data_IF_999400639188
#
_entry.id   IF_999400639188
#
_cell.length_a   1.000
_cell.length_b   1.000
_cell.length_c   1.000
_cell.angle_alpha   90.00
_cell.angle_beta   90.00
_cell.angle_gamma   90.00
#
_symmetry.space_group_name_H-M   'P 1'
#
loop_
_entity.id
_entity.type
_entity.pdbx_description
1 polymer ?
#
# COMPACT_ATOMS: atom_id res chain seq x y z
N UNK A 1 7.45 -12.02 38.04
CA UNK A 1 7.84 -10.90 37.28
C UNK A 1 7.38 -9.50 37.63
N UNK A 2 7.75 -8.89 38.51
CA UNK A 2 7.23 -7.40 38.96
C UNK A 2 7.09 -7.03 38.04
N UNK A 3 6.20 -6.26 37.47
CA UNK A 3 5.61 -5.08 36.21
C UNK A 3 6.43 -3.82 37.03
N UNK A 4 7.37 -3.09 35.94
CA UNK A 4 7.89 -1.91 36.11
C UNK A 4 6.81 -1.02 36.97
N UNK A 5 7.50 -0.61 38.19
CA UNK A 5 6.49 0.55 38.44
C UNK A 5 6.60 1.77 37.50
N UNK A 6 4.98 2.26 37.15
CA UNK A 6 4.85 3.35 35.96
C UNK A 6 5.32 4.79 36.46
N UNK A 7 6.35 4.93 35.32
CA UNK A 7 6.93 6.53 35.68
C UNK A 7 5.75 7.73 35.80
N UNK A 8 5.28 8.26 36.83
CA UNK A 8 3.83 9.50 37.21
C UNK A 8 3.77 9.92 35.92
N UNK A 9 2.72 9.44 35.28
CA UNK A 9 2.46 9.83 33.98
C UNK A 9 2.29 11.36 33.19
N UNK A 10 2.76 11.53 32.61
CA UNK A 10 2.50 12.93 31.49
C UNK A 10 1.16 13.26 31.51
N UNK A 11 0.19 12.23 32.08
CA UNK A 11 -1.32 13.03 32.30
C UNK A 11 -1.38 13.32 33.56
N UNK A 12 -0.94 13.05 34.41
CA UNK A 12 -1.30 13.49 35.66
C UNK A 12 -1.06 15.17 35.86
N UNK A 13 -0.07 15.50 35.02
CA UNK A 13 0.29 17.20 34.83
C UNK A 13 -1.06 18.07 34.56
N UNK A 14 -2.29 16.80 33.99
CA UNK A 14 -3.50 17.53 33.43
C UNK A 14 -4.46 17.37 34.55
N UNK A 15 -4.15 17.11 35.77
CA UNK A 15 -5.48 17.18 37.35
C UNK A 15 -5.36 18.94 37.38
N UNK A 16 -4.47 19.68 36.98
CA UNK A 16 -4.51 20.83 36.97
C UNK A 16 -5.76 21.48 36.60
N UNK A 17 -6.63 22.36 37.69
CA UNK A 17 -8.08 22.89 36.60
C UNK A 17 -7.86 24.33 35.74
N UNK A 18 -6.66 24.43 35.60
CA UNK A 18 -6.26 25.25 34.66
C UNK A 18 -6.30 24.75 33.19
N UNK A 19 -5.63 23.74 33.28
CA UNK A 19 -5.85 22.85 32.73
C UNK A 19 -6.84 21.68 31.55
N UNK A 20 -7.75 21.73 32.56
CA UNK A 20 -8.98 20.96 32.02
C UNK A 20 -9.58 21.30 30.81
N UNK A 21 -9.64 22.80 30.34
CA UNK A 21 -10.97 23.29 29.13
C UNK A 21 -9.97 22.52 27.85
N UNK A 22 -8.77 22.51 28.34
CA UNK A 22 -7.39 22.03 27.20
C UNK A 22 -7.59 20.51 27.11
N UNK A 23 -8.11 20.10 28.02
CA UNK A 23 -7.70 18.51 27.90
C UNK A 23 -8.27 17.78 26.32
N UNK A 24 -9.55 17.87 26.00
CA UNK A 24 -10.01 17.18 25.26
C UNK A 24 -9.20 17.98 23.57
N UNK A 25 -8.96 19.35 23.56
CA UNK A 25 -8.09 19.44 22.25
C UNK A 25 -6.94 18.90 22.53
N UNK A 26 -6.44 18.35 23.75
CA UNK A 26 -5.04 17.99 23.28
C UNK A 26 -5.19 16.58 22.70
N UNK A 27 -6.20 15.85 23.07
CA UNK A 27 -7.05 14.73 22.71
C UNK A 27 -6.84 14.57 20.96
N UNK A 28 -7.71 15.69 20.84
CA UNK A 28 -7.85 16.12 18.88
C UNK A 28 -6.71 16.00 17.98
N UNK A 29 -6.39 17.03 18.96
CA UNK A 29 -5.13 17.49 18.01
C UNK A 29 -4.01 16.03 18.31
N UNK A 30 -3.87 15.20 18.53
CA UNK A 30 -3.28 13.80 18.65
C UNK A 30 -3.59 12.59 17.96
N UNK A 31 -5.16 12.66 17.22
CA UNK A 31 -6.04 11.42 17.16
C UNK A 31 -5.75 10.84 16.27
N UNK A 32 -5.38 11.87 15.27
CA UNK A 32 -4.72 11.59 13.20
C UNK A 32 -3.30 11.24 13.82
N UNK A 33 -2.95 11.34 14.98
CA UNK A 33 -1.48 11.03 14.91
C UNK A 33 -0.25 11.78 14.32
N UNK A 34 -0.82 13.03 13.97
CA UNK A 34 0.28 14.37 13.51
C UNK A 34 -0.13 15.41 14.25
N UNK A 35 0.59 16.39 14.48
CA UNK A 35 0.25 17.76 15.21
C UNK A 35 1.27 18.50 14.09
N UNK A 36 0.84 19.10 12.73
CA UNK A 36 1.62 19.73 11.86
C UNK A 36 2.74 20.85 12.63
N UNK A 37 3.20 21.38 12.13
CA UNK A 37 4.30 22.80 12.10
C UNK A 37 3.59 24.42 12.52
N UNK A 38 2.68 24.59 11.45
CA UNK A 38 1.73 25.14 11.45
C UNK A 38 0.85 25.27 12.32
N UNK A 39 0.08 24.12 13.05
CA UNK A 39 -1.02 24.29 14.34
C UNK A 39 -0.01 24.08 15.80
N UNK A 40 0.76 23.84 15.99
CA UNK A 40 1.60 23.75 17.24
C UNK A 40 2.20 25.28 17.07
N UNK A 41 2.57 26.13 16.17
CA UNK A 41 2.57 27.17 16.22
C UNK A 41 1.45 28.26 16.67
N UNK A 42 0.64 28.10 15.88
CA UNK A 42 -1.36 28.55 16.06
C UNK A 42 -1.38 28.53 17.48
N UNK A 43 -1.15 27.22 18.12
CA UNK A 43 -1.67 26.87 19.13
C UNK A 43 -0.92 27.18 20.44
N UNK A 44 0.46 27.25 19.87
CA UNK A 44 1.74 27.94 21.17
C UNK A 44 1.16 29.77 21.28
N UNK A 45 0.89 30.05 20.46
CA UNK A 45 0.88 31.48 20.45
C UNK A 45 -0.68 32.03 20.75
N UNK A 46 -1.48 31.13 20.69
CA UNK A 46 -3.25 31.21 21.66
C UNK A 46 -2.51 31.02 23.12
N UNK A 47 -1.90 29.92 23.63
CA UNK A 47 -1.42 29.77 24.97
C UNK A 47 -0.71 30.96 25.46
N UNK A 48 0.28 31.46 24.81
CA UNK A 48 1.40 32.60 25.17
C UNK A 48 0.02 33.70 26.00
N UNK A 49 -0.56 33.90 24.79
CA UNK A 49 -1.32 35.21 24.70
C UNK A 49 -2.67 35.06 25.81
N UNK A 50 -2.25 34.25 27.11
CA UNK A 50 -3.46 33.91 27.99
C UNK A 50 -2.92 34.42 29.15
N UNK A 51 -3.52 35.72 30.23
CA UNK A 51 -2.80 36.32 31.28
C UNK A 51 -2.83 35.44 32.59
N UNK A 52 -4.43 34.78 32.23
CA UNK A 52 -4.56 34.40 33.35
C UNK A 52 -4.28 32.68 33.73
N UNK A 53 -3.33 32.10 32.34
CA UNK A 53 -2.56 30.60 32.72
C UNK A 53 -1.09 30.93 33.26
N UNK A 54 -1.20 30.38 34.29
CA UNK A 54 0.48 30.19 34.91
C UNK A 54 1.53 29.87 33.77
N UNK A 55 2.30 30.21 33.86
CA UNK A 55 3.56 29.27 33.14
C UNK A 55 3.84 28.14 33.50
N UNK A 56 3.36 27.32 34.63
CA UNK A 56 3.47 26.03 34.55
C UNK A 56 2.63 25.32 34.10
N UNK A 57 1.51 26.15 34.01
CA UNK A 57 0.12 25.09 32.90
C UNK A 57 0.20 25.56 31.69
N UNK A 58 1.33 26.82 31.37
CA UNK A 58 1.54 26.88 29.99
C UNK A 58 2.85 25.87 29.42
N UNK A 59 3.63 25.84 30.32
CA UNK A 59 4.68 24.68 30.30
C UNK A 59 4.06 23.35 29.60
N UNK A 60 2.93 23.00 30.75
CA UNK A 60 2.44 21.72 30.48
C UNK A 60 1.94 21.43 28.86
N UNK A 61 1.10 22.90 28.91
CA UNK A 61 0.20 22.24 26.80
C UNK A 61 1.37 22.34 26.01
N UNK A 62 2.31 23.28 26.46
CA UNK A 62 3.38 23.33 25.49
C UNK A 62 4.32 21.75 24.89
N UNK A 63 4.54 21.53 26.62
CA UNK A 63 5.38 19.87 26.25
C UNK A 63 4.20 19.07 25.71
N UNK A 64 2.65 19.33 25.75
CA UNK A 64 1.99 18.24 25.22
C UNK A 64 1.91 18.02 23.47
N UNK A 65 2.13 19.62 23.26
CA UNK A 65 2.44 19.72 21.96
C UNK A 65 3.37 19.28 21.28
N UNK A 66 5.02 19.21 21.70
CA UNK A 66 6.46 18.91 21.63
C UNK A 66 6.36 17.76 21.34
N UNK A 67 5.87 17.23 22.40
CA UNK A 67 6.22 15.03 22.24
C UNK A 67 4.79 14.51 22.09
N UNK A 68 5.15 13.87 20.32
CA UNK A 68 4.47 12.78 20.15
C UNK A 68 3.61 11.64 22.08
N UNK A 69 2.42 11.77 22.04
CA UNK A 69 2.33 10.94 22.98
C UNK A 69 1.98 9.72 22.77
N UNK A 70 2.82 8.61 23.55
CA UNK A 70 2.86 7.30 23.43
C UNK A 70 1.37 6.69 23.51
N UNK A 71 0.85 5.58 22.99
CA UNK A 71 -0.04 4.97 22.99
C UNK A 71 -0.82 4.94 23.77
N UNK A 72 -0.14 4.55 25.04
CA UNK A 72 -0.58 4.74 26.67
C UNK A 72 -1.19 5.89 26.92
N UNK A 73 -0.06 6.80 27.03
CA UNK A 73 -0.55 8.34 27.52
C UNK A 73 -2.17 8.54 26.58
N UNK A 74 -1.89 8.62 24.88
CA UNK A 74 -3.30 8.72 24.04
C UNK A 74 -4.37 8.20 24.89
N UNK A 75 -4.73 6.95 25.18
CA UNK A 75 -5.47 6.06 25.76
C UNK A 75 -5.83 6.70 27.16
N UNK A 76 -5.14 7.19 27.98
CA UNK A 76 -5.30 7.57 29.20
C UNK A 76 -5.52 9.11 29.24
N UNK A 77 -5.34 10.10 28.32
CA UNK A 77 -5.83 11.28 27.83
C UNK A 77 -7.58 11.15 27.36
N UNK A 78 -7.80 10.14 26.54
CA UNK A 78 -8.78 9.37 26.34
C UNK A 78 -9.67 8.98 27.03
N UNK A 79 -9.33 8.77 28.52
CA UNK A 79 -10.01 8.09 29.95
C UNK A 79 -10.58 9.42 30.53
N UNK A 80 -9.26 10.20 30.78
CA UNK A 80 -9.67 11.77 31.30
C UNK A 80 -10.63 12.92 30.72
N UNK A 81 -10.63 12.64 28.94
CA UNK A 81 -11.72 13.26 28.19
C UNK A 81 -12.78 12.83 28.84
N UNK A 82 -13.20 10.99 28.77
CA UNK A 82 -14.55 10.54 28.86
C UNK A 82 -14.72 11.26 30.53
N UNK A 83 -14.18 10.83 31.51
CA UNK A 83 -14.48 10.76 33.10
C UNK A 83 -14.92 12.75 33.75
N UNK A 84 -14.43 13.79 32.58
CA UNK A 84 -14.94 15.29 32.55
C UNK A 84 -15.97 14.81 31.87
N UNK A 85 -16.55 14.43 30.56
CA UNK A 85 -17.59 14.62 29.78
C UNK A 85 -18.80 14.00 30.48
N UNK A 86 -18.57 12.96 31.12
CA UNK A 86 -19.51 12.34 31.99
C UNK A 86 -20.27 13.36 33.18
N UNK A 87 -19.87 13.99 33.48
CA UNK A 87 -19.84 15.22 34.39
C UNK A 87 -21.00 15.83 33.67
N UNK A 88 -21.02 16.40 32.56
CA UNK A 88 -21.61 17.25 31.92
C UNK A 88 -22.89 16.99 31.41
N UNK A 89 -23.93 18.19 31.31
CA UNK A 89 -25.03 17.56 30.50
C UNK A 89 -24.90 17.64 29.19
N UNK A 90 -26.13 16.80 28.72
CA UNK A 90 -25.77 16.32 27.43
C UNK A 90 -26.44 17.72 26.17
N UNK A 91 -26.01 18.26 26.14
CA UNK A 91 -26.25 19.58 25.34
C UNK A 91 -24.40 20.04 25.47
N UNK A 92 -23.90 19.85 26.46
CA UNK A 92 -22.30 19.74 26.68
C UNK A 92 -21.73 19.16 26.20
N UNK A 93 -22.08 18.00 25.88
CA UNK A 93 -21.48 16.75 25.38
C UNK A 93 -21.56 16.47 23.10
N UNK A 94 -21.92 17.82 23.20
CA UNK A 94 -22.06 17.93 21.45
C UNK A 94 -21.19 18.40 20.71
N UNK A 95 -20.59 19.04 20.81
CA UNK A 95 -19.31 19.58 20.53
C UNK A 95 -18.11 19.96 21.69
N UNK A 96 -16.80 20.41 21.22
CA UNK A 96 -15.93 20.67 21.93
C UNK A 96 -16.31 22.35 22.24
N UNK A 97 -17.09 22.82 21.68
CA UNK A 97 -17.11 24.30 21.74
C UNK A 97 -18.42 24.35 22.85
N UNK A 98 -19.41 23.73 23.13
CA UNK A 98 -20.26 23.51 23.87
C UNK A 98 -19.57 22.66 25.51
N UNK A 99 -18.73 21.63 24.91
CA UNK A 99 -17.90 21.49 26.14
C UNK A 99 -16.92 22.68 26.90
N UNK A 100 -16.33 23.29 25.87
CA UNK A 100 -15.80 23.94 26.34
C UNK A 100 -16.07 25.25 27.28
N UNK A 101 -17.44 25.92 26.79
CA UNK A 101 -18.69 26.85 27.54
C UNK A 101 -18.64 25.78 28.76
N UNK A 102 -18.92 24.91 28.74
CA UNK A 102 -19.33 24.26 30.32
C UNK A 102 -18.18 24.56 31.42
N UNK A 103 -16.95 23.85 31.22
CA UNK A 103 -15.80 23.29 32.01
C UNK A 103 -15.06 24.55 32.24
N UNK A 104 -15.34 26.01 31.68
CA UNK A 104 -14.59 26.90 31.90
C UNK A 104 -15.62 27.84 32.93
N UNK A 105 -14.60 27.93 34.22
CA UNK A 105 -14.44 28.53 35.53
C UNK A 105 -15.17 29.91 35.14
N UNK A 106 -14.66 30.84 34.18
CA UNK A 106 -14.81 32.24 33.80
C UNK A 106 -14.82 32.66 32.33
N UNK A 107 -14.96 33.99 31.74
CA UNK A 107 -15.92 34.06 30.95
C UNK A 107 -14.17 34.70 29.92
N UNK A 108 -12.72 34.69 30.38
CA UNK A 108 -11.52 34.51 30.07
C UNK A 108 -11.25 33.17 29.73
N UNK A 109 -11.46 31.99 30.41
CA UNK A 109 -11.19 30.89 30.07
C UNK A 109 -12.34 30.21 28.80
N UNK A 110 -13.61 30.58 28.83
CA UNK A 110 -14.11 30.23 27.96
C UNK A 110 -13.89 31.27 26.48
N UNK A 111 -13.20 32.47 26.58
CA UNK A 111 -12.55 32.74 25.20
C UNK A 111 -11.53 32.32 24.84
N UNK A 112 -10.28 32.01 26.01
CA UNK A 112 -8.93 31.40 25.08
C UNK A 112 -9.62 30.08 24.34
N UNK A 113 -10.41 29.45 25.11
CA UNK A 113 -10.75 27.73 24.25
C UNK A 113 -11.35 27.80 23.10
N UNK A 114 -12.33 29.11 23.26
CA UNK A 114 -13.36 29.29 21.93
C UNK A 114 -12.13 29.81 20.67
N UNK A 115 -11.00 30.28 21.12
CA UNK A 115 -10.28 31.26 20.13
C UNK A 115 -9.08 29.45 19.45
N UNK A 116 -9.17 28.46 20.66
CA UNK A 116 -8.57 27.87 20.09
C UNK A 116 -8.94 26.62 19.05
N UNK A 117 -10.47 26.09 19.83
CA UNK A 117 -11.13 25.44 18.78
C UNK A 117 -11.13 26.37 16.99
N UNK A 118 -12.00 28.05 17.43
CA UNK A 118 -12.04 28.12 16.23
C UNK A 118 -10.77 28.16 15.01
N UNK A 119 -9.31 28.38 15.94
CA UNK A 119 -8.24 28.09 15.39
C UNK A 119 -7.77 26.87 14.01
N UNK A 120 -8.38 25.95 15.15
CA UNK A 120 -8.04 24.57 14.43
C UNK A 120 -9.11 23.96 13.81
N UNK A 121 -10.36 24.99 13.79
CA UNK A 121 -11.22 24.10 12.88
C UNK A 121 -12.13 23.62 13.62
N UNK A 122 -12.26 23.21 15.07
CA UNK A 122 -12.79 22.22 15.52
C UNK A 122 -14.31 22.20 16.53
N UNK A 123 -14.63 23.72 15.86
CA UNK A 123 -16.19 24.00 16.25
C UNK A 123 -17.35 22.91 16.23
N UNK A 124 -17.31 22.00 15.13
CA UNK A 124 -17.99 21.10 15.24
C UNK A 124 -17.97 19.66 15.65
N UNK A 125 -16.05 19.62 15.98
CA UNK A 125 -15.84 18.44 16.01
C UNK A 125 -16.14 17.74 17.48
N UNK A 126 -16.89 16.64 18.02
CA UNK A 126 -17.56 15.52 18.61
C UNK A 126 -16.71 15.41 19.70
N UNK A 127 -17.31 15.92 21.22
CA UNK A 127 -16.25 15.56 22.06
C UNK A 127 -16.43 14.07 21.97
N UNK A 128 -15.22 13.71 22.16
CA UNK A 128 -14.67 12.41 22.53
C UNK A 128 -15.66 11.56 22.91
N UNK A 129 -16.70 10.57 22.51
CA UNK A 129 -17.77 9.67 23.42
C UNK A 129 -17.05 8.25 23.99
N UNK A 130 -16.93 7.82 24.82
CA UNK A 130 -17.03 6.24 24.90
C UNK A 130 -18.08 5.38 23.88
N UNK A 131 -17.59 4.92 23.11
CA UNK A 131 -18.71 4.44 22.32
C UNK A 131 -18.81 3.39 23.97
N UNK A 132 -20.39 3.39 24.17
CA UNK A 132 -21.18 2.87 25.23
C UNK A 132 -21.27 1.57 24.61
N UNK A 133 -20.40 0.37 23.95
CA UNK A 133 -20.17 -0.42 23.70
C UNK A 133 -20.26 -1.39 25.14
N UNK A 134 -20.44 -1.09 26.19
CA UNK A 134 -20.23 -1.95 27.56
C UNK A 134 -21.18 -2.96 27.10
N UNK A 135 -21.75 -3.67 25.87
CA UNK A 135 -21.81 -4.83 25.09
C UNK A 135 -20.03 -5.57 25.72
N UNK A 136 -20.03 -6.10 26.45
CA UNK A 136 -18.64 -7.15 26.66
C UNK A 136 -18.14 -7.69 25.33
N UNK A 137 -16.84 -7.31 25.16
CA UNK A 137 -16.88 -7.95 23.80
C UNK A 137 -17.17 -8.70 23.59
N UNK A 138 -17.58 -9.22 21.96
CA UNK A 138 -19.05 -10.43 22.09
C UNK A 138 -17.56 -11.86 22.39
N UNK A 139 -18.08 -12.54 23.19
CA UNK A 139 -17.59 -13.73 23.46
C UNK A 139 -16.87 -14.01 22.59
N UNK A 140 -15.52 -14.77 22.29
CA UNK A 140 -14.69 -14.92 21.13
C UNK A 140 -16.09 -16.41 20.49
N UNK A 141 -16.05 -16.23 19.45
CA UNK A 141 -17.32 -17.31 18.84
C UNK A 141 -16.34 -18.74 19.41
N UNK A 142 -17.47 -19.87 19.81
CA UNK A 142 -16.87 -20.94 19.97
C UNK A 142 -16.17 -21.34 18.67
N UNK A 143 -14.70 -22.60 19.25
CA UNK A 143 -13.94 -22.91 18.17
C UNK A 143 -14.73 -24.22 17.40
N UNK A 144 -16.09 -24.52 17.18
CA UNK A 144 -16.40 -25.23 16.07
C UNK A 144 -17.27 -23.76 15.55
N UNK A 145 -17.34 -23.35 15.72
CA UNK A 145 -18.27 -21.92 15.26
C UNK A 145 -17.13 -21.25 13.94
N UNK A 146 -15.66 -21.13 14.58
CA UNK A 146 -14.97 -21.04 13.95
C UNK A 146 -14.66 -21.39 12.86
N UNK A 147 -14.65 -22.48 12.91
CA UNK A 147 -13.81 -23.87 11.84
C UNK A 147 -15.09 -23.26 11.04
N UNK A 148 -16.54 -23.66 11.40
CA UNK A 148 -17.64 -23.73 10.29
C UNK A 148 -17.67 -22.78 9.52
N UNK A 149 -17.11 -21.34 9.96
CA UNK A 149 -16.97 -19.94 9.09
C UNK A 149 -16.31 -20.12 8.55
N UNK A 150 -14.90 -20.82 8.78
CA UNK A 150 -13.42 -21.13 8.08
C UNK A 150 -13.81 -21.77 6.58
N UNK A 151 -14.57 -23.08 6.83
CA UNK A 151 -15.38 -24.14 5.95
C UNK A 151 -15.58 -22.90 4.90
N UNK A 152 -16.87 -22.36 5.48
CA UNK A 152 -17.93 -21.80 4.74
C UNK A 152 -16.88 -21.01 3.69
N UNK A 153 -16.06 -19.97 4.05
CA UNK A 153 -15.11 -18.87 3.16
C UNK A 153 -14.49 -19.70 2.63
N UNK A 154 -13.76 -20.81 3.28
CA UNK A 154 -12.88 -21.48 2.15
C UNK A 154 -13.17 -22.28 0.50
N UNK A 155 -14.40 -22.78 1.31
CA UNK A 155 -15.56 -23.38 0.17
C UNK A 155 -15.04 -24.70 -0.92
N UNK A 156 -14.98 -24.67 -2.17
CA UNK A 156 -15.09 -25.43 -2.92
C UNK A 156 -13.24 -25.45 -2.57
N UNK A 157 -12.39 -24.84 -2.94
CA UNK A 157 -10.89 -24.63 -3.18
C UNK A 157 -9.93 -24.80 -1.57
N UNK A 158 -10.63 -25.33 -0.33
CA UNK A 158 -10.06 -24.92 0.29
C UNK A 158 -8.72 -25.72 0.89
N UNK A 159 -8.37 -26.51 -0.33
CA UNK A 159 -7.07 -27.22 0.12
C UNK A 159 -5.96 -26.20 -0.85
N UNK A 160 -6.67 -25.68 -1.84
CA UNK A 160 -5.56 -24.47 -2.76
C UNK A 160 -5.39 -23.27 -1.50
N UNK A 161 -6.19 -22.66 -0.88
CA UNK A 161 -6.34 -21.60 0.12
C UNK A 161 -5.47 -22.76 0.92
N UNK A 162 -5.68 -23.51 1.68
CA UNK A 162 -4.66 -24.16 2.92
C UNK A 162 -2.97 -24.18 2.09
N UNK A 163 -2.90 -24.72 1.23
CA UNK A 163 -1.38 -24.55 0.73
C UNK A 163 -1.08 -23.19 0.86
N UNK A 164 -1.37 -22.11 0.51
CA UNK A 164 -1.28 -20.67 0.19
C UNK A 164 -0.48 -20.41 1.78
N UNK A 165 -2.16 -20.68 2.22
CA UNK A 165 -1.65 -20.26 3.89
C UNK A 165 -0.41 -21.14 4.98
N UNK A 166 -0.41 -22.15 4.24
CA UNK A 166 0.38 -22.76 4.47
C UNK A 166 2.52 -22.28 4.52
N UNK A 167 1.81 -21.78 3.01
CA UNK A 167 3.55 -21.06 2.33
C UNK A 167 3.65 -19.77 3.40
N UNK A 168 2.50 -19.11 3.50
CA UNK A 168 2.35 -17.66 4.17
C UNK A 168 2.67 -17.73 5.59
N UNK A 169 2.65 -18.95 6.13
CA UNK A 169 2.83 -19.01 7.59
C UNK A 169 4.11 -19.07 7.74
N UNK A 170 5.13 -18.95 7.25
CA UNK A 170 6.50 -18.66 6.76
C UNK A 170 6.79 -17.70 7.76
N UNK A 171 7.46 -17.82 8.54
CA UNK A 171 8.29 -16.44 9.47
C UNK A 171 9.20 -15.88 8.59
N UNK A 172 10.10 -16.40 7.73
CA UNK A 172 10.86 -15.72 6.63
C UNK A 172 10.08 -14.96 5.06
N UNK A 173 8.65 -15.29 5.56
CA UNK A 173 7.84 -14.50 4.75
C UNK A 173 6.99 -12.74 5.13
N UNK A 174 7.80 -12.25 6.44
CA UNK A 174 8.04 -11.20 7.00
C UNK A 174 9.13 -10.25 6.53
N UNK A 175 8.84 -9.11 6.04
CA UNK A 175 9.69 -7.91 6.05
C UNK A 175 9.44 -6.52 6.54
N UNK A 176 9.93 -5.69 7.21
CA UNK A 176 9.09 -4.85 7.68
C UNK A 176 10.67 -3.67 7.94
N UNK A 177 9.89 -2.08 8.05
CA UNK A 177 11.01 -1.42 7.58
C UNK A 177 12.64 -1.55 6.38
N UNK A 178 12.52 -2.22 5.24
CA UNK A 178 13.39 -2.42 4.30
C UNK A 178 13.88 -1.00 3.73
N UNK A 179 14.75 -0.87 2.95
CA UNK A 179 14.91 0.04 1.61
C UNK A 179 14.41 -0.62 0.66
N UNK A 180 14.00 0.28 -0.39
CA UNK A 180 13.72 0.17 -1.65
C UNK A 180 14.12 -1.15 -2.24
N UNK A 181 15.69 -1.20 -2.19
CA UNK A 181 16.58 -2.14 -3.32
C UNK A 181 16.37 -3.72 -2.22
N UNK A 182 16.45 -3.22 -0.54
CA UNK A 182 16.75 -4.84 -0.25
C UNK A 182 15.56 -5.08 -0.30
N UNK A 183 14.15 -4.82 -0.65
CA UNK A 183 12.65 -5.15 -0.10
C UNK A 183 12.54 -5.67 -1.77
N UNK A 184 12.96 -5.15 -2.69
CA UNK A 184 13.07 -5.63 -4.18
C UNK A 184 13.42 -7.25 -4.24
N UNK A 185 14.91 -7.50 -3.57
CA UNK A 185 15.53 -8.24 -3.77
C UNK A 185 14.82 -9.56 -3.07
N UNK A 186 14.65 -8.81 -2.02
CA UNK A 186 13.73 -10.10 -1.18
C UNK A 186 12.41 -10.58 -1.49
N UNK A 187 11.33 -10.00 -2.03
CA UNK A 187 10.30 -9.95 -2.55
C UNK A 187 10.62 -11.38 -4.25
N UNK A 188 12.08 -11.03 -4.61
CA UNK A 188 12.10 -11.62 -6.02
C UNK A 188 12.61 -12.86 -5.00
N UNK A 189 13.76 -13.18 -4.30
CA UNK A 189 13.57 -14.69 -3.68
C UNK A 189 11.99 -15.18 -3.17
N UNK A 190 11.18 -14.26 -2.19
CA UNK A 190 9.92 -15.16 -2.30
C UNK A 190 9.35 -15.12 -3.32
N UNK A 191 9.36 -15.12 -4.43
CA UNK A 191 8.90 -15.00 -5.82
C UNK A 191 9.21 -17.07 -6.27
N UNK A 192 10.33 -16.86 -6.02
CA UNK A 192 11.73 -17.96 -6.37
C UNK A 192 11.12 -18.71 -5.76
N UNK A 193 10.50 -19.02 -4.07
CA UNK A 193 10.35 -19.75 -2.60
C UNK A 193 9.00 -20.03 -3.84
N UNK A 194 8.04 -19.60 -3.46
CA UNK A 194 6.66 -19.62 -3.93
C UNK A 194 6.80 -20.56 -5.55
N UNK A 195 7.29 -19.87 -6.55
CA UNK A 195 7.69 -20.85 -7.70
C UNK A 195 8.21 -22.19 -7.32
N UNK A 196 8.93 -22.61 -6.11
CA UNK A 196 9.37 -23.75 -6.11
C UNK A 196 7.98 -24.93 -5.32
N UNK A 197 7.38 -24.12 -4.70
CA UNK A 197 6.38 -25.09 -4.42
C UNK A 197 5.33 -25.65 -5.20
N UNK A 198 5.41 -25.32 -6.53
CA UNK A 198 4.66 -25.43 -7.63
C UNK A 198 3.41 -24.64 -7.52
N UNK A 199 3.37 -23.69 -7.49
CA UNK A 199 2.28 -22.66 -7.49
C UNK A 199 2.27 -21.70 -8.88
N UNK A 200 3.73 -21.41 -9.40
CA UNK A 200 3.58 -20.97 -10.89
C UNK A 200 3.57 -21.62 -11.66
N UNK A 201 2.97 -23.28 -11.58
CA UNK A 201 2.84 -24.17 -12.84
C UNK A 201 1.21 -23.81 -12.78
N UNK A 202 0.67 -23.91 -11.52
CA UNK A 202 -1.20 -23.40 -11.83
C UNK A 202 -1.41 -22.43 -12.20
N UNK A 203 -0.40 -21.54 -13.02
CA UNK A 203 -0.73 -20.52 -13.72
C UNK A 203 -1.45 -20.93 -15.00
N UNK A 204 -0.53 -22.42 -15.79
CA UNK A 204 -0.54 -22.52 -16.97
C UNK A 204 -1.38 -23.60 -17.03
N UNK A 205 -2.43 -23.87 -16.83
CA UNK A 205 -3.50 -25.26 -16.88
C UNK A 205 -3.63 -25.78 -18.78
N UNK A 206 -3.28 -26.91 -19.07
CA UNK A 206 -3.21 -27.31 -20.76
C UNK A 206 -1.66 -27.46 -20.99
N UNK A 207 -1.19 -26.73 -20.32
CA UNK A 207 0.66 -26.81 -20.87
C UNK A 207 1.57 -27.63 -19.91
N UNK A 208 1.32 -27.16 -18.78
CA UNK A 208 2.43 -27.58 -17.64
C UNK A 208 1.23 -28.54 -16.45
N UNK A 209 0.06 -28.03 -16.27
CA UNK A 209 -1.02 -28.82 -15.22
C UNK A 209 -2.04 -29.11 -15.77
N UNK A 210 -2.92 -30.03 -15.33
CA UNK A 210 -4.24 -30.24 -15.62
C UNK A 210 -5.16 -29.04 -15.15
N UNK A 211 -5.99 -28.77 -15.25
CA UNK A 211 -7.18 -28.16 -14.84
C UNK A 211 -7.56 -26.63 -15.54
N UNK A 212 -7.81 -26.16 -14.75
CA UNK A 212 -8.48 -24.57 -15.24
C UNK A 212 -7.70 -23.10 -14.62
N UNK A 213 -8.28 -22.37 -14.68
CA UNK A 213 -7.78 -20.87 -14.46
C UNK A 213 -8.07 -20.46 -13.06
N UNK A 214 -9.16 -21.24 -12.37
CA UNK A 214 -9.37 -20.96 -11.21
C UNK A 214 -9.03 -20.82 -10.07
N UNK A 215 -8.14 -22.07 -9.53
CA UNK A 215 -7.03 -22.25 -8.84
C UNK A 215 -6.16 -21.50 -9.04
N UNK A 216 -5.75 -21.13 -9.72
CA UNK A 216 -4.88 -19.82 -9.40
C UNK A 216 -5.03 -18.69 -9.19
N UNK A 217 -6.54 -18.24 -9.99
CA UNK A 217 -7.43 -16.87 -9.23
C UNK A 217 -7.18 -17.29 -7.99
N UNK A 218 -7.41 -18.36 -7.16
CA UNK A 218 -7.66 -18.56 -6.04
C UNK A 218 -6.51 -18.60 -4.97
N UNK A 219 -5.12 -19.18 -5.56
CA UNK A 219 -4.11 -18.72 -5.34
C UNK A 219 -3.79 -17.69 -4.96
N UNK A 220 -4.14 -16.59 -6.19
CA UNK A 220 -3.51 -15.44 -6.45
C UNK A 220 -4.92 -14.11 -4.99
N UNK A 221 -5.43 -14.59 -5.11
CA UNK A 221 -6.57 -14.10 -3.48
C UNK A 221 -6.34 -14.02 -2.42
N UNK A 222 -5.91 -15.35 -2.69
CA UNK A 222 -4.91 -16.07 -1.16
C UNK A 222 -4.12 -15.56 -0.73
N UNK A 223 -3.08 -15.50 -1.82
CA UNK A 223 -1.59 -14.68 -1.51
C UNK A 223 -1.62 -13.29 -0.75
N UNK A 224 -2.89 -12.34 -1.15
CA UNK A 224 -2.94 -10.87 -1.13
C UNK A 224 -3.22 -11.12 0.46
N UNK A 225 -3.52 -12.09 1.24
CA UNK A 225 -3.11 -11.90 2.67
C UNK A 225 -1.91 -11.85 3.81
N UNK A 226 -1.04 -11.73 2.49
CA UNK A 226 0.45 -11.71 3.12
C UNK A 226 0.90 -10.53 2.47
N UNK A 227 1.99 -10.28 1.91
CA UNK A 227 2.86 -9.25 1.33
C UNK A 227 2.17 -8.71 0.29
N UNK A 228 1.78 -7.40 -0.04
CA UNK A 228 1.30 -7.03 -1.42
C UNK A 228 2.41 -6.96 -2.62
N UNK A 229 3.96 -6.64 -2.49
CA UNK A 229 4.47 -6.70 -3.03
C UNK A 229 4.60 -7.95 -3.69
N UNK A 230 4.67 -9.22 -2.72
CA UNK A 230 4.58 -10.46 -3.71
C UNK A 230 3.78 -11.13 -4.35
N UNK A 231 2.08 -10.17 -3.71
CA UNK A 231 1.18 -10.65 -4.63
C UNK A 231 1.43 -10.42 -5.97
N UNK A 232 1.50 -8.69 -6.01
CA UNK A 232 1.92 -7.73 -7.28
C UNK A 232 3.00 -8.44 -8.95
N UNK A 233 3.65 -9.16 -8.03
CA UNK A 233 5.29 -9.86 -8.55
C UNK A 233 4.77 -10.86 -9.30
N UNK A 234 4.33 -11.76 -8.01
CA UNK A 234 3.78 -13.02 -9.27
C UNK A 234 2.49 -12.78 -10.04
N UNK A 235 1.70 -11.78 -9.42
CA UNK A 235 1.06 -11.61 -10.41
C UNK A 235 1.44 -11.27 -11.70
N UNK A 236 2.61 -10.07 -12.29
CA UNK A 236 3.26 -9.33 -13.42
C UNK A 236 3.91 -10.98 -13.72
N UNK A 237 4.26 -11.83 -13.07
CA UNK A 237 5.10 -12.54 -13.51
C UNK A 237 4.40 -13.53 -14.17
N UNK A 238 3.71 -14.18 -13.49
CA UNK A 238 3.01 -15.58 -13.77
C UNK A 238 1.37 -15.04 -14.56
N UNK A 239 0.58 -14.46 -13.87
CA UNK A 239 -0.61 -13.79 -14.72
C UNK A 239 -0.44 -12.79 -16.01
N UNK A 240 0.39 -11.92 -15.94
CA UNK A 240 0.15 -10.61 -17.24
C UNK A 240 1.32 -11.75 -17.79
N UNK A 241 2.65 -11.24 -17.78
CA UNK A 241 3.92 -11.79 -18.60
C UNK A 241 3.80 -12.94 -19.04
N UNK A 242 3.57 -14.67 -17.75
CA UNK A 242 3.10 -15.49 -18.08
C UNK A 242 1.45 -15.44 -19.13
N UNK A 243 0.82 -15.43 -18.73
CA UNK A 243 -0.64 -15.41 -19.20
C UNK A 243 -0.57 -14.69 -20.70
N UNK A 244 0.53 -14.19 -20.69
CA UNK A 244 0.16 -13.00 -22.07
C UNK A 244 1.14 -14.56 -23.48
N UNK A 245 2.11 -15.24 -22.48
CA UNK A 245 2.83 -16.42 -23.48
C UNK A 245 1.83 -17.49 -23.89
N UNK A 246 0.81 -18.07 -22.82
CA UNK A 246 -0.31 -18.91 -22.58
C UNK A 246 -1.19 -18.61 -23.84
N UNK A 247 -1.74 -17.35 -23.56
CA UNK A 247 -3.28 -16.79 -24.26
C UNK A 247 -2.78 -16.36 -25.98
N UNK A 248 -2.19 -15.79 -25.73
CA UNK A 248 -2.02 -15.05 -27.06
C UNK A 248 -0.37 -15.62 -27.77
N UNK A 249 0.14 -16.64 -27.42
CA UNK A 249 1.48 -17.01 -27.65
C UNK A 249 1.16 -18.00 -28.82
N UNK A 250 2.01 -19.08 -29.15
CA UNK A 250 2.23 -20.50 -29.81
C UNK A 250 3.08 -21.00 -29.19
N UNK A 251 3.20 -22.26 -30.12
CA UNK A 251 4.14 -23.30 -29.35
C UNK A 251 5.27 -23.22 -28.59
N UNK A 252 6.26 -22.32 -29.93
CA UNK A 252 7.20 -21.83 -29.58
C UNK A 252 7.19 -20.51 -28.32
N UNK A 253 6.87 -20.25 -27.92
CA UNK A 253 5.92 -19.37 -26.79
C UNK A 253 5.89 -20.24 -25.47
N UNK A 254 5.40 -21.39 -25.50
CA UNK A 254 4.39 -22.19 -24.25
C UNK A 254 5.61 -22.34 -24.18
N UNK A 255 6.84 -23.02 -24.87
CA UNK A 255 8.23 -24.17 -24.64
C UNK A 255 8.50 -23.16 -23.68
N UNK A 256 8.40 -21.92 -23.17
CA UNK A 256 9.07 -20.68 -22.06
C UNK A 256 8.70 -21.22 -21.10
N UNK A 257 7.08 -21.70 -20.87
CA UNK A 257 6.46 -21.20 -19.93
C UNK A 257 7.07 -22.06 -18.67
N UNK A 258 7.51 -23.43 -18.72
CA UNK A 258 8.05 -24.35 -17.45
C UNK A 258 9.26 -23.57 -16.74
N UNK A 259 10.00 -22.51 -17.66
CA UNK A 259 10.84 -21.47 -16.90
C UNK A 259 10.62 -20.50 -16.31
N UNK A 260 9.09 -19.78 -16.97
CA UNK A 260 8.59 -18.65 -16.36
C UNK A 260 7.99 -19.29 -14.81
N UNK A 261 7.42 -20.86 -15.38
CA UNK A 261 6.81 -21.35 -13.98
C UNK A 261 7.45 -20.79 -12.93
N UNK A 262 8.88 -21.32 -13.45
CA UNK A 262 9.58 -21.69 -11.98
C UNK A 262 10.54 -20.62 -11.76
N UNK A 263 10.14 -19.32 -12.07
CA UNK A 263 10.42 -17.71 -11.52
C UNK A 263 12.59 -18.15 -12.40
N UNK A 264 12.92 -18.84 -13.61
CA UNK A 264 13.96 -18.94 -13.83
C UNK A 264 13.60 -17.74 -14.93
N UNK A 265 12.77 -17.86 -16.38
CA UNK A 265 12.62 -16.86 -16.90
C UNK A 265 12.17 -16.00 -16.33
N UNK A 266 12.49 -14.86 -16.18
CA UNK A 266 11.61 -13.49 -15.64
C UNK A 266 11.17 -13.10 -16.87
N UNK A 267 10.16 -11.89 -16.53
CA UNK A 267 9.29 -11.31 -17.50
C UNK A 267 8.41 -10.32 -17.21
N UNK A 268 7.89 -8.96 -17.79
CA UNK A 268 7.26 -8.03 -17.92
C UNK A 268 6.22 -7.86 -18.55
N UNK A 269 5.10 -7.30 -18.50
CA UNK A 269 4.05 -7.09 -19.14
C UNK A 269 3.87 -5.59 -19.43
N UNK A 270 4.51 -5.15 -20.81
CA UNK A 270 5.00 -3.28 -21.05
C UNK A 270 3.89 -3.07 -22.31
N UNK A 271 2.64 -2.90 -21.56
CA UNK A 271 1.36 -2.48 -22.52
C UNK A 271 1.65 -0.60 -22.01
N UNK A 272 1.04 -0.13 -20.48
CA UNK A 272 0.67 1.19 -20.42
C UNK A 272 1.94 2.18 -20.87
N UNK A 273 1.87 3.47 -21.57
CA UNK A 273 2.54 4.17 -21.80
C UNK A 273 2.43 5.77 -21.00
N UNK A 274 3.63 6.44 -20.62
CA UNK A 274 3.33 8.21 -20.44
C UNK A 274 1.81 8.46 -20.81
N UNK A 275 1.75 8.56 -22.02
CA UNK A 275 0.33 9.18 -22.44
C UNK A 275 -0.77 8.12 -22.43
N UNK A 276 -0.73 7.35 -22.33
CA UNK A 276 -1.84 6.02 -22.83
C UNK A 276 -1.87 5.37 -21.46
N UNK A 277 -2.96 5.16 -20.65
CA UNK A 277 -2.62 4.09 -19.64
C UNK A 277 -4.17 3.42 -19.93
N UNK A 278 -5.47 4.35 -20.06
CA UNK A 278 -6.75 3.46 -20.15
C UNK A 278 -7.13 3.71 -22.22
N UNK A 279 -6.65 4.38 -22.72
CA UNK A 279 -7.04 4.58 -24.08
C UNK A 279 -5.72 3.99 -24.64
N UNK A 280 -5.77 1.87 -24.47
CA UNK A 280 -4.73 1.31 -25.37
C UNK A 280 -4.92 1.45 -26.73
N UNK A 281 -5.96 1.51 -27.38
CA UNK A 281 -6.18 1.85 -28.86
C UNK A 281 -5.07 2.68 -29.52
N UNK A 282 -4.95 4.05 -28.58
CA UNK A 282 -3.96 4.98 -28.96
C UNK A 282 -2.57 4.82 -28.65
N UNK A 283 -1.95 3.62 -28.02
CA UNK A 283 -0.43 3.53 -28.13
C UNK A 283 0.51 3.90 -28.82
N UNK A 284 1.65 4.48 -28.84
CA UNK A 284 2.42 5.35 -29.65
C UNK A 284 3.43 4.24 -30.14
N UNK A 285 3.85 3.17 -29.36
CA UNK A 285 5.31 2.30 -29.53
C UNK A 285 4.63 1.53 -30.91
N UNK A 286 5.81 1.39 -32.06
CA UNK A 286 5.19 0.74 -32.78
C UNK A 286 5.91 -0.78 -32.96
N UNK A 287 5.36 -1.34 -33.75
CA UNK A 287 5.77 -2.50 -34.46
C UNK A 287 5.80 -3.01 -35.96
N UNK A 288 7.06 -2.61 -36.66
CA UNK A 288 6.93 -2.21 -38.27
C UNK A 288 7.77 -3.25 -38.25
N UNK A 289 6.84 -4.31 -39.38
CA UNK A 289 6.84 -5.50 -40.54
C UNK A 289 8.57 -5.57 -41.17
N UNK A 290 9.59 -5.73 -41.70
CA UNK A 290 10.41 -5.18 -42.10
C UNK A 290 10.56 -7.00 -43.19
N UNK A 291 10.41 -6.83 -44.23
CA UNK A 291 10.18 -8.09 -45.28
C UNK A 291 10.85 -8.37 -45.73
N UNK A 292 12.10 -7.51 -45.88
CA UNK A 292 13.30 -8.27 -46.55
C UNK A 292 14.36 -8.95 -45.57
N UNK A 293 13.70 -8.70 -43.94
CA UNK A 293 14.52 -9.33 -43.04
C UNK A 293 13.72 -10.36 -42.27
N UNK A 294 12.22 -10.24 -42.41
CA UNK A 294 11.87 -10.84 -41.97
C UNK A 294 11.29 -10.55 -40.43
N UNK A 295 11.65 -9.63 -39.82
CA UNK A 295 11.54 -9.37 -38.48
C UNK A 295 10.38 -8.19 -38.10
N UNK A 296 10.28 -8.22 -36.81
CA UNK A 296 9.65 -6.72 -36.32
C UNK A 296 11.13 -5.77 -36.06
N UNK A 297 10.61 -4.32 -36.13
CA UNK A 297 11.06 -3.34 -35.75
C UNK A 297 10.42 -2.98 -34.50
N UNK A 298 10.60 -2.66 -33.46
CA UNK A 298 10.05 -2.34 -32.21
C UNK A 298 10.38 -0.81 -32.06
N UNK A 299 10.13 0.36 -31.41
CA UNK A 299 10.16 1.89 -31.16
C UNK A 299 9.64 2.04 -30.58
N UNK A 300 10.03 3.24 -30.05
CA UNK A 300 9.70 4.45 -28.85
C UNK A 300 9.75 5.27 -29.52
N UNK A 301 8.76 6.11 -30.74
CA UNK A 301 8.80 7.47 -31.01
C UNK A 301 8.97 8.62 -30.22
N UNK A 302 8.36 9.03 -28.95
CA UNK A 302 8.33 10.01 -28.26
C UNK A 302 8.60 9.68 -26.59
N UNK A 303 9.00 10.59 -25.89
CA UNK A 303 8.61 10.63 -24.60
C UNK A 303 7.48 9.86 -23.83
N UNK A 304 6.21 10.41 -24.75
CA UNK A 304 4.76 9.79 -24.47
C UNK A 304 4.59 8.41 -24.76
N UNK A 305 5.29 7.55 -25.79
CA UNK A 305 5.37 6.60 -26.23
C UNK A 305 6.09 5.36 -25.34
N UNK A 306 6.85 6.12 -24.00
CA UNK A 306 7.87 5.44 -23.57
C UNK A 306 6.86 3.94 -22.37
N UNK A 307 7.02 3.09 -22.48
CA UNK A 307 6.20 2.44 -21.55
C UNK A 307 6.57 2.84 -19.97
N UNK A 308 5.43 2.89 -19.34
CA UNK A 308 5.78 3.23 -17.91
C UNK A 308 5.11 2.65 -16.74
N UNK A 309 5.34 2.36 -15.82
CA UNK A 309 5.00 1.69 -14.14
C UNK A 309 5.06 -0.05 -14.55
N UNK A 310 5.93 -0.83 -15.53
CA UNK A 310 5.60 -1.81 -15.62
C UNK A 310 7.05 -2.81 -14.99
N UNK A 311 6.24 -3.76 -13.91
CA UNK A 311 6.58 -4.43 -12.94
C UNK A 311 7.56 -5.15 -13.43
N UNK A 312 8.83 -5.34 -12.58
CA UNK A 312 9.87 -5.95 -12.70
C UNK A 312 11.05 -5.01 -13.70
N UNK A 313 10.08 -4.32 -15.17
CA UNK A 313 11.20 -3.80 -15.58
C UNK A 313 12.48 -3.21 -15.66
N UNK A 314 12.38 -2.71 -14.36
CA UNK A 314 13.76 -1.68 -13.68
C UNK A 314 14.54 -2.53 -13.22
N UNK A 315 14.60 -3.70 -13.42
CA UNK A 315 15.91 -4.69 -12.53
C UNK A 315 15.61 -6.09 -13.45
N UNK A 316 14.57 -6.94 -12.97
CA UNK A 316 14.32 -8.28 -13.04
C UNK A 316 13.99 -8.93 -14.43
N UNK A 317 13.09 -8.17 -14.96
CA UNK A 317 12.59 -8.82 -16.45
C UNK A 317 14.16 -8.74 -17.18
N UNK A 318 13.86 -10.15 -18.06
CA UNK A 318 14.83 -10.18 -19.14
C UNK A 318 14.02 -10.42 -20.31
N UNK A 319 12.50 -10.36 -20.38
CA UNK A 319 11.91 -10.35 -21.37
C UNK A 319 10.44 -9.40 -21.56
N UNK A 320 10.30 -8.94 -22.32
CA UNK A 320 8.97 -7.60 -21.72
C UNK A 320 7.80 -8.66 -23.23
N UNK A 321 6.41 -8.61 -22.82
CA UNK A 321 5.67 -8.47 -23.64
C UNK A 321 4.86 -6.85 -24.04
N UNK A 322 5.59 -7.02 -24.77
CA UNK A 322 5.35 -4.96 -25.55
C UNK A 322 4.15 -5.07 -26.20
N UNK A 323 3.37 -4.33 -25.62
CA UNK A 323 1.89 -4.05 -27.01
C UNK A 323 2.45 -2.78 -27.32
N UNK A 324 2.41 -2.80 -28.81
CA UNK A 324 3.02 -1.95 -30.19
C UNK A 324 1.94 -1.79 -31.59
N UNK A 325 1.40 -1.20 -31.35
CA UNK A 325 0.68 -0.96 -33.14
C UNK A 325 1.51 -1.59 -34.03
N UNK A 326 1.04 -2.46 -34.85
CA UNK A 326 1.29 -3.35 -35.62
C UNK A 326 1.23 -2.65 -37.02
N UNK A 327 2.74 -2.43 -37.83
CA UNK A 327 2.60 -1.64 -39.02
C UNK A 327 3.34 -2.47 -40.52
N UNK A 328 2.45 -3.08 -41.39
CA UNK A 328 2.57 -3.86 -42.57
C UNK A 328 2.84 -2.87 -43.52
N UNK A 329 3.69 -2.74 -44.49
CA UNK A 329 3.35 -1.78 -45.76
C UNK A 329 2.80 -0.63 -45.99
N UNK A 330 3.04 0.08 -44.78
CA UNK A 330 2.50 1.69 -44.38
C UNK A 330 1.31 1.60 -43.61
N UNK A 331 0.77 0.49 -43.38
CA UNK A 331 -0.74 0.25 -42.61
C UNK A 331 -0.60 -0.05 -41.43
N UNK A 332 -1.55 0.42 -40.72
CA UNK A 332 -1.68 0.43 -38.92
C UNK A 332 -2.52 -0.85 -38.43
N UNK A 333 -2.07 -2.01 -38.29
CA UNK A 333 -3.29 -2.81 -37.66
C UNK A 333 -3.44 -2.95 -36.28
N UNK A 334 -3.40 -1.67 -35.30
CA UNK A 334 -4.08 -1.97 -34.58
C UNK A 334 -2.79 -2.33 -33.29
N UNK A 335 -2.81 -2.61 -31.95
CA UNK A 335 -2.39 -2.95 -30.92
C UNK A 335 -1.92 -4.33 -30.44
N UNK A 336 -0.64 -5.07 -30.93
CA UNK A 336 -0.19 -6.20 -30.81
C UNK A 336 0.29 -6.88 -29.61
N UNK A 337 0.84 -7.59 -29.21
CA UNK A 337 1.68 -8.57 -28.48
C UNK A 337 2.70 -8.73 -28.87
N UNK A 338 4.01 -8.46 -28.32
CA UNK A 338 5.45 -8.81 -28.71
C UNK A 338 6.19 -9.45 -27.97
N UNK A 339 7.05 -10.67 -27.71
CA UNK A 339 7.92 -11.02 -27.10
C UNK A 339 9.24 -10.61 -27.34
N UNK A 340 9.39 -9.40 -26.08
CA UNK A 340 11.49 -8.65 -26.72
C UNK A 340 12.15 -9.02 -25.47
N UNK A 341 13.06 -9.69 -26.12
CA UNK A 341 14.41 -9.43 -25.15
C UNK A 341 14.43 -8.05 -24.89
N UNK A 342 14.37 -8.10 -23.22
CA UNK A 342 15.17 -6.60 -23.03
C UNK A 342 16.49 -6.72 -22.44
N UNK A 343 17.31 -7.95 -21.39
CA UNK A 343 18.25 -8.19 -21.26
C UNK A 343 19.37 -9.11 -21.35
N UNK A 344 20.60 -8.92 -21.28
CA UNK A 344 21.77 -9.97 -21.21
C UNK A 344 21.69 -11.02 -20.01
N UNK A 345 22.59 -12.10 -19.72
CA UNK A 345 22.37 -12.72 -19.34
C UNK A 345 22.90 -12.38 -17.92
N UNK A 346 23.81 -11.13 -18.16
CA UNK A 346 24.22 -10.35 -16.64
C UNK A 346 23.06 -9.26 -16.09
N UNK A 347 22.14 -9.46 -16.72
CA UNK A 347 20.99 -8.39 -16.58
C UNK A 347 21.07 -6.85 -16.83
N UNK A 348 22.08 -7.17 -17.88
CA UNK A 348 22.55 -5.26 -18.66
C UNK A 348 21.06 -5.27 -19.87
N UNK A 349 20.93 -4.06 -20.52
CA UNK A 349 19.99 -3.97 -21.36
C UNK A 349 20.31 -4.06 -22.54
N UNK A 350 19.33 -4.86 -23.46
CA UNK A 350 20.03 -5.17 -24.70
C UNK A 350 20.24 -3.79 -25.83
N UNK A 351 21.00 -4.07 -26.50
CA UNK A 351 21.24 -2.54 -27.56
C UNK A 351 19.44 -2.32 -28.59
N UNK A 352 19.54 -1.10 -28.45
CA UNK A 352 18.48 -0.63 -28.59
C UNK A 352 17.26 -0.78 -27.19
N UNK A 353 17.69 -1.59 -26.32
CA UNK A 353 16.60 -1.17 -25.47
C UNK A 353 17.42 -0.46 -24.02
N UNK A 354 16.66 0.83 -23.27
CA UNK A 354 16.88 1.39 -22.78
C UNK A 354 15.77 0.82 -21.76
N UNK A 355 15.87 1.04 -19.99
CA UNK A 355 15.83 0.63 -19.04
C UNK A 355 15.50 1.68 -17.92
N UNK A 356 14.37 1.97 -17.05
CA UNK A 356 15.03 3.22 -15.90
C UNK A 356 13.96 3.04 -15.11
N UNK A 357 14.28 3.22 -13.77
CA UNK A 357 13.21 2.86 -12.46
C UNK A 357 12.39 3.83 -12.44
N UNK A 358 11.19 3.27 -12.17
CA UNK A 358 9.71 4.26 -11.48
C UNK A 358 10.65 5.34 -10.05
N UNK A 359 11.26 4.55 -9.69
CA UNK A 359 11.54 4.78 -8.00
C UNK A 359 10.46 4.67 -7.09
N UNK A 360 10.82 5.36 -5.94
CA UNK A 360 9.46 5.37 -4.94
C UNK A 360 8.02 5.53 -5.03
N UNK A 361 7.37 5.05 -4.36
CA UNK A 361 6.02 4.78 -4.70
C UNK A 361 5.31 5.03 -3.36
N UNK A 362 4.12 5.21 -3.60
CA UNK A 362 2.79 5.43 -2.19
C UNK A 362 3.21 3.74 -1.45
N UNK A 363 3.22 2.54 -2.30
CA UNK A 363 3.28 1.16 -1.96
C UNK A 363 3.99 0.54 -2.57
N UNK A 364 3.98 -0.68 -2.68
CA UNK A 364 4.30 -1.86 -3.32
C UNK A 364 5.49 -1.76 -4.04
N UNK A 365 6.43 -1.04 -2.90
CA UNK A 365 8.09 -0.97 -3.10
C UNK A 365 8.82 -2.18 -3.55
N UNK A 366 8.33 -3.00 -3.28
CA UNK A 366 9.37 -4.37 -3.28
C UNK A 366 8.97 -4.80 -4.76
N UNK A 367 7.94 -4.38 -5.82
CA UNK A 367 8.08 -4.46 -7.28
C UNK A 367 8.73 -3.19 -7.63
N UNK A 368 9.38 -3.70 -8.66
CA UNK A 368 10.86 -3.07 -9.47
C UNK A 368 10.14 -3.01 -10.21
N UNK A 369 9.38 -1.96 -10.73
CA UNK A 369 8.32 -0.74 -11.57
C UNK A 369 9.34 -0.26 -12.09
N UNK A 370 9.42 -0.30 -13.32
CA UNK A 370 10.16 0.58 -14.94
C UNK A 370 10.08 1.03 -15.90
N UNK A 371 10.58 1.92 -16.47
CA UNK A 371 10.35 1.93 -17.56
C UNK A 371 11.16 1.75 -18.82
N UNK A 372 10.16 1.28 -20.33
CA UNK A 372 11.13 1.04 -21.10
C UNK A 372 11.02 1.73 -22.27
N UNK A 373 12.08 1.95 -23.47
CA UNK A 373 12.18 2.49 -24.70
C UNK A 373 12.89 1.30 -25.21
N UNK A 374 12.53 1.49 -26.82
CA UNK A 374 12.86 0.74 -27.66
C UNK A 374 13.35 1.69 -29.24
N UNK A 375 15.06 1.75 -29.76
CA UNK A 375 15.22 2.16 -30.13
C UNK A 375 15.55 1.25 -31.32
N UNK A 376 15.12 1.17 -32.26
CA UNK A 376 14.80 0.34 -33.46
C UNK A 376 15.22 -0.92 -33.43
N UNK A 377 14.79 -1.90 -31.74
CA UNK A 377 14.86 -3.18 -31.41
C UNK A 377 14.43 -4.25 -32.66
N UNK A 378 15.10 -5.25 -33.24
CA UNK A 378 14.83 -6.32 -33.86
C UNK A 378 14.70 -7.74 -33.26
N UNK A 379 13.40 -8.31 -34.08
CA UNK A 379 12.87 -9.70 -33.37
C UNK A 379 12.35 -10.54 -34.14
N UNK A 380 12.52 -11.40 -34.19
CA UNK A 380 12.11 -12.50 -35.81
C UNK A 380 10.80 -12.18 -35.40
N UNK A 381 9.75 -12.68 -36.70
CA UNK A 381 8.45 -12.88 -37.25
C UNK A 381 7.72 -13.90 -35.75
#
# INVERSE_FOLDING_TARGET
MVRPMSNPSRVAELDDPQLRPFVPLLYVAWSDGDVSTAERAAITARVDAQPWLRPAARQVLKGWLDTTPTRAELGALHDLVQDMAGSLRPEARSNLAAYAKEIANGDEERAAVMQLIDALGLDAAPVPRATTSTTDAPAAPEPETLRALAAAFDGADADVRRRVRAFLDDPELRAYGLGTPEYRALILEWTRKFAAQGFGSIAFPGVLETGDLRAFTVVFETLALGDLSLLIKCGVQFGLFGGSLLLLGTARHHALLADVAAAKTLGCFAMSEVGHGSNVAALETTATYDAATREFVIHTPSESARKDWIGSAAEHARFATVFANLEVGGERHGVHALLVPIRNEAGEPLEGVRTGDSGHKMGLNGVDNGRLWFDQVRIPR
#
